data_IF_215239521192
#
_entry.id   IF_215239521192
#
_cell.length_a   1.000
_cell.length_b   1.000
_cell.length_c   1.000
_cell.angle_alpha   90.00
_cell.angle_beta   90.00
_cell.angle_gamma   90.00
#
_symmetry.space_group_name_H-M   'P 1'
#
loop_
_entity.id
_entity.type
_entity.pdbx_description
1 polymer ?
#
# COMPACT_ATOMS: atom_id res chain seq x y z
N UNK A 1 -18.70 0.48 5.93
CA UNK A 1 -18.28 -0.98 6.18
C UNK A 1 -18.65 -0.83 8.23
N UNK A 2 -18.71 -1.82 8.44
CA UNK A 2 -19.33 -2.28 9.71
C UNK A 2 -18.20 -3.29 10.78
N UNK A 3 -17.89 -3.05 11.77
CA UNK A 3 -16.48 -4.61 12.07
C UNK A 3 -17.99 -4.40 13.81
N UNK A 4 -16.86 -5.72 14.51
CA UNK A 4 -17.19 -5.81 15.70
C UNK A 4 -16.26 -5.42 16.55
N UNK A 5 -16.01 -5.06 17.67
CA UNK A 5 -14.54 -4.98 18.17
C UNK A 5 -15.37 -4.41 19.68
N UNK A 6 -14.42 -5.90 20.38
CA UNK A 6 -14.95 -5.84 21.97
C UNK A 6 -16.46 -6.07 22.27
N UNK A 7 -17.26 -6.62 21.08
CA UNK A 7 -19.09 -6.99 21.33
C UNK A 7 -19.75 -5.57 20.89
N UNK A 8 -18.96 -4.15 20.79
CA UNK A 8 -19.19 -3.46 19.97
C UNK A 8 -19.49 -2.82 18.41
N UNK A 9 -20.39 -2.70 17.68
CA UNK A 9 -20.52 -2.61 16.79
C UNK A 9 -20.18 -1.30 16.27
N UNK A 10 -19.38 -1.36 15.30
CA UNK A 10 -18.93 0.10 14.72
C UNK A 10 -18.73 0.43 13.54
N UNK A 11 -19.47 1.30 12.79
CA UNK A 11 -19.54 1.67 11.45
C UNK A 11 -18.37 2.82 11.36
N UNK A 12 -17.66 2.44 10.19
CA UNK A 12 -16.51 2.86 9.86
C UNK A 12 -16.92 3.99 9.38
N UNK A 13 -16.45 5.35 9.02
CA UNK A 13 -16.43 6.85 7.87
C UNK A 13 -15.47 6.01 6.86
N UNK A 14 -16.13 6.70 5.95
CA UNK A 14 -15.50 6.24 4.42
C UNK A 14 -13.77 6.73 4.45
N UNK A 15 -13.94 8.23 5.53
CA UNK A 15 -12.36 8.45 5.57
C UNK A 15 -11.48 6.88 6.44
N UNK A 16 -12.24 6.51 7.33
CA UNK A 16 -11.56 5.49 8.37
C UNK A 16 -11.60 4.24 7.38
N UNK A 17 -12.45 4.01 6.30
CA UNK A 17 -11.96 2.62 5.38
C UNK A 17 -10.93 3.61 4.68
N UNK A 18 -10.79 4.29 4.01
CA UNK A 18 -9.90 4.74 2.80
C UNK A 18 -8.45 4.75 3.34
N UNK A 19 -8.28 5.48 5.24
CA UNK A 19 -6.89 5.06 5.64
C UNK A 19 -6.72 3.40 6.07
N UNK A 20 -7.48 3.09 6.51
CA UNK A 20 -7.14 1.50 6.76
C UNK A 20 -6.68 0.53 5.26
N UNK A 21 -7.70 1.28 4.27
CA UNK A 21 -7.26 0.66 2.87
C UNK A 21 -5.32 0.70 2.69
N UNK A 22 -5.55 2.07 2.45
CA UNK A 22 -4.15 2.65 2.04
C UNK A 22 -3.03 1.99 3.00
N UNK A 23 -3.13 1.98 4.29
CA UNK A 23 -2.18 1.12 5.10
C UNK A 23 -1.94 -0.33 5.29
N UNK A 24 -2.85 -1.35 4.80
CA UNK A 24 -3.11 -2.06 4.56
C UNK A 24 -2.01 -2.16 3.09
N UNK A 25 -2.76 -1.62 2.21
CA UNK A 25 -1.84 -2.27 0.80
C UNK A 25 -0.42 -1.57 0.80
N UNK A 26 -0.21 -0.56 1.34
CA UNK A 26 1.01 0.19 1.55
C UNK A 26 2.02 -0.77 2.14
N UNK A 27 1.24 -0.98 3.23
CA UNK A 27 2.16 -2.46 4.06
C UNK A 27 2.77 -3.80 3.26
N UNK A 28 1.83 -4.03 2.43
CA UNK A 28 1.73 -5.35 1.69
C UNK A 28 2.57 -4.68 0.43
N UNK A 29 3.08 -3.72 -0.37
CA UNK A 29 3.36 -3.36 -1.41
C UNK A 29 5.19 -3.08 -0.51
N UNK A 30 5.36 -2.65 0.35
CA UNK A 30 6.68 -1.88 1.08
C UNK A 30 7.11 -3.93 1.97
N UNK A 31 6.48 -4.73 2.36
CA UNK A 31 6.65 -6.02 2.23
C UNK A 31 7.68 -6.79 1.01
N UNK A 32 6.93 -6.98 -0.03
CA UNK A 32 7.01 -6.88 -1.49
C UNK A 32 8.56 -6.31 -1.80
N UNK A 33 8.64 -5.25 -1.14
CA UNK A 33 9.79 -4.14 -2.02
C UNK A 33 10.88 -5.03 -1.40
N UNK A 34 10.73 -5.12 0.00
CA UNK A 34 11.79 -5.93 0.75
C UNK A 34 12.59 -7.73 0.81
N UNK A 35 11.48 -8.02 1.15
CA UNK A 35 11.95 -9.40 0.51
C UNK A 35 11.73 -9.51 -1.27
N UNK A 36 11.36 -9.38 -2.18
CA UNK A 36 11.60 -9.66 -3.54
C UNK A 36 12.14 -8.30 -4.60
N UNK A 37 12.58 -7.37 -4.20
CA UNK A 37 13.20 -6.42 -4.92
C UNK A 37 14.50 -5.68 -4.14
N UNK A 38 15.26 -6.50 -2.77
CA UNK A 38 16.27 -6.28 -2.50
C UNK A 38 16.30 -4.93 -1.56
N UNK A 39 15.54 -4.13 -1.27
CA UNK A 39 15.54 -2.77 -0.75
C UNK A 39 15.45 -3.16 0.88
N UNK A 40 17.34 -2.93 1.06
CA UNK A 40 16.91 -3.66 2.88
C UNK A 40 16.88 -2.46 3.69
N UNK A 41 16.53 -1.55 3.30
CA UNK A 41 16.32 0.03 3.91
C UNK A 41 15.39 0.83 3.91
N UNK A 42 14.45 0.28 5.18
CA UNK A 42 12.74 0.70 5.57
C UNK A 42 11.98 1.49 4.90
N UNK A 43 12.80 2.84 5.31
CA UNK A 43 12.34 4.10 4.94
C UNK A 43 12.43 4.59 3.26
N UNK A 44 13.42 3.68 2.54
CA UNK A 44 13.07 3.55 0.99
C UNK A 44 12.22 2.97 1.22
N UNK A 45 11.89 1.68 1.57
CA UNK A 45 10.92 0.45 0.60
C UNK A 45 9.32 1.30 1.25
N UNK A 46 9.52 1.83 2.09
CA UNK A 46 8.43 2.77 2.23
C UNK A 46 8.02 4.14 1.48
N UNK A 47 9.20 4.91 1.03
CA UNK A 47 9.06 5.72 0.24
C UNK A 47 8.27 5.29 -1.57
N UNK A 48 8.80 4.26 -1.59
CA UNK A 48 8.59 3.92 -2.99
C UNK A 48 7.12 2.80 -3.11
N UNK A 49 6.48 2.15 -1.43
CA UNK A 49 5.07 1.77 -1.46
C UNK A 49 4.63 2.90 -1.61
N UNK A 50 4.65 3.87 -1.23
CA UNK A 50 3.74 4.99 -1.12
C UNK A 50 3.49 5.45 -2.56
N UNK A 51 4.57 5.70 -3.26
CA UNK A 51 4.06 5.66 -4.70
C UNK A 51 3.70 4.76 -5.61
N UNK A 52 4.24 4.03 -5.32
CA UNK A 52 3.33 2.87 -5.79
C UNK A 52 1.64 2.60 -5.50
N UNK A 53 1.14 3.34 -4.33
CA UNK A 53 0.09 3.15 -3.86
C UNK A 53 -0.55 4.49 -4.73
N UNK A 54 0.46 5.47 -4.95
CA UNK A 54 -0.39 6.68 -5.79
C UNK A 54 -1.01 6.28 -7.39
N UNK A 55 0.11 5.15 -8.16
CA UNK A 55 0.25 4.79 -9.32
C UNK A 55 -1.17 3.70 -8.83
N UNK A 56 -1.18 2.90 -8.13
CA UNK A 56 -2.69 1.66 -8.16
C UNK A 56 -4.01 2.76 -7.58
N UNK A 57 -3.69 4.07 -7.11
CA UNK A 57 -5.34 4.39 -7.22
C UNK A 57 -5.38 5.21 -7.87
N UNK A 58 -4.53 5.18 -9.32
CA UNK A 58 -4.81 5.75 -10.68
C UNK A 58 -6.00 4.98 -11.48
N UNK A 59 -6.09 3.69 -11.23
CA UNK A 59 -7.24 2.69 -11.41
C UNK A 59 -7.24 2.44 -13.03
N UNK A 60 -5.92 2.14 -13.79
CA UNK A 60 -5.19 2.22 -14.84
C UNK A 60 -5.67 0.44 -15.38
N UNK A 61 -5.87 -0.32 -13.93
CA UNK A 61 -6.05 -1.47 -14.37
C UNK A 61 -4.96 -2.21 -14.46
N UNK A 62 -3.66 -1.95 -13.67
CA UNK A 62 -2.84 -2.55 -13.27
C UNK A 62 -3.24 -3.58 -12.09
N UNK A 63 -2.24 -4.27 -11.68
CA UNK A 63 -2.23 -4.94 -10.42
C UNK A 63 -1.51 -4.54 -9.45
N UNK A 64 -1.37 -4.71 -7.77
CA UNK A 64 -0.60 -3.96 -6.87
C UNK A 64 0.88 -4.05 -7.47
N UNK A 65 1.20 -5.55 -7.97
CA UNK A 65 2.53 -6.29 -8.51
C UNK A 65 3.23 -4.96 -9.37
N UNK A 66 2.57 -4.46 -10.08
CA UNK A 66 2.91 -3.86 -11.34
C UNK A 66 3.02 -2.44 -11.13
N UNK A 67 2.22 -1.91 -10.15
CA UNK A 67 2.51 -0.49 -9.45
C UNK A 67 3.81 -0.84 -8.99
N UNK A 68 4.32 -1.85 -8.29
CA UNK A 68 5.24 -1.93 -7.55
C UNK A 68 6.50 -1.90 -8.15
N UNK A 69 6.36 -2.52 -9.68
CA UNK A 69 7.87 -2.60 -10.83
C UNK A 69 7.66 -1.04 -11.32
N UNK A 70 6.57 -0.54 -11.22
CA UNK A 70 6.69 0.97 -11.81
C UNK A 70 7.28 1.63 -11.01
N UNK A 71 6.80 1.90 -9.58
CA UNK A 71 7.58 2.64 -8.57
C UNK A 71 8.93 2.61 -8.39
N UNK A 72 9.82 1.12 -8.45
CA UNK A 72 11.14 0.73 -8.35
C UNK A 72 11.35 0.81 -9.38
N UNK A 73 11.41 0.72 -10.37
CA UNK A 73 11.39 1.78 -11.67
C UNK A 73 11.80 3.09 -11.65
N UNK A 74 11.58 3.46 -11.47
CA UNK A 74 11.30 5.36 -11.03
C UNK A 74 12.16 5.85 -9.89
N UNK A 75 12.71 4.86 -9.13
CA UNK A 75 13.13 4.93 -8.10
C UNK A 75 14.69 4.64 -8.74
N UNK A 76 15.47 3.65 -9.42
CA UNK A 76 16.57 3.43 -10.21
C UNK A 76 17.09 3.98 -10.84
N UNK A 77 15.90 5.09 -11.59
CA UNK A 77 16.45 5.73 -12.46
C UNK A 77 16.74 7.53 -12.21
#
# INVERSE_FOLDING_TARGET
MTITRNGVKITLTNEELSQAHKEFVTNFMMNELMNNFNITDKETAKDIADNAYEIYCKGDGKTEYECIECAYCEYEN
#
